data_IF_139451174285
#
_entry.id   IF_139451174285
#
_cell.length_a   1.000
_cell.length_b   1.000
_cell.length_c   1.000
_cell.angle_alpha   90.00
_cell.angle_beta   90.00
_cell.angle_gamma   90.00
#
_symmetry.space_group_name_H-M   'P 1'
#
loop_
_entity.id
_entity.type
_entity.pdbx_description
1 polymer ?
#
# COMPACT_ATOMS: atom_id res chain seq x y z
N UNK A 1 -13.54 26.19 23.14
CA UNK A 1 -12.68 25.06 23.16
C UNK A 1 -12.56 24.09 22.01
N UNK A 2 -11.12 23.62 21.74
CA UNK A 2 -11.14 22.78 20.77
C UNK A 2 -11.09 21.56 20.85
N UNK A 3 -11.93 20.58 20.50
CA UNK A 3 -12.11 18.93 20.65
C UNK A 3 -10.79 17.89 21.23
N UNK A 4 -11.12 17.30 21.58
CA UNK A 4 -9.68 16.34 22.45
C UNK A 4 -9.20 15.84 21.56
N UNK A 5 -7.65 16.46 21.60
CA UNK A 5 -6.32 16.22 20.81
C UNK A 5 -5.64 15.41 22.14
N UNK A 6 -5.37 14.30 21.95
CA UNK A 6 -4.26 13.61 22.57
C UNK A 6 -3.11 14.14 22.05
N UNK A 7 -2.66 15.02 22.43
CA UNK A 7 -0.91 15.34 21.95
C UNK A 7 -0.05 14.30 22.45
N UNK A 8 0.10 13.40 21.96
CA UNK A 8 1.08 12.79 22.03
C UNK A 8 2.38 13.15 21.92
N UNK A 9 2.99 13.56 23.02
CA UNK A 9 4.20 14.05 23.13
C UNK A 9 5.44 12.96 22.38
N UNK A 10 5.85 12.75 21.66
CA UNK A 10 7.11 11.87 20.86
C UNK A 10 7.75 10.98 22.43
N UNK A 11 7.84 11.50 23.52
CA UNK A 11 8.35 10.68 24.13
C UNK A 11 8.13 9.54 25.13
N UNK A 12 6.93 9.08 24.49
CA UNK A 12 6.59 7.90 25.76
C UNK A 12 5.83 6.97 24.81
N UNK A 13 5.93 7.16 23.43
CA UNK A 13 5.88 6.40 22.38
C UNK A 13 6.27 4.86 22.24
N UNK A 14 5.65 3.71 22.87
CA UNK A 14 6.61 2.45 22.49
C UNK A 14 6.44 2.25 21.35
N UNK A 15 7.26 0.74 20.32
CA UNK A 15 6.75 0.14 19.36
C UNK A 15 5.44 -0.19 19.09
N UNK A 16 4.96 -0.81 20.16
CA UNK A 16 3.48 -1.90 20.24
C UNK A 16 2.43 -0.24 20.30
N UNK A 17 2.36 0.78 21.08
CA UNK A 17 1.79 1.84 20.69
C UNK A 17 1.57 2.29 19.25
N UNK A 18 2.96 2.91 18.65
CA UNK A 18 3.18 3.36 17.59
C UNK A 18 2.48 2.29 15.94
N UNK A 19 2.55 1.25 16.69
CA UNK A 19 1.92 -0.11 16.01
C UNK A 19 0.38 0.31 16.22
N UNK A 20 0.09 0.14 17.03
CA UNK A 20 -1.87 0.35 17.23
C UNK A 20 -2.01 1.27 16.95
N UNK A 21 -1.36 2.25 16.88
CA UNK A 21 -1.90 3.86 16.57
C UNK A 21 -1.99 3.50 14.43
N UNK A 22 -0.95 3.10 14.09
CA UNK A 22 -0.94 2.98 12.83
C UNK A 22 -1.95 1.52 12.41
N UNK A 23 -2.66 1.12 13.18
CA UNK A 23 -3.63 -0.13 12.52
C UNK A 23 -4.96 0.70 12.78
N UNK A 24 -5.10 1.86 14.17
CA UNK A 24 -6.30 2.89 13.87
C UNK A 24 -6.80 3.58 12.96
N UNK A 25 -5.62 3.89 12.58
CA UNK A 25 -5.26 4.91 11.31
C UNK A 25 -5.27 4.24 10.16
N UNK A 26 -5.42 2.93 9.31
CA UNK A 26 -5.89 2.20 8.75
C UNK A 26 -7.66 1.35 8.36
N UNK A 27 -8.20 1.95 10.01
CA UNK A 27 -9.95 1.26 9.82
C UNK A 27 -10.33 1.83 8.52
N UNK A 28 -9.86 3.28 8.52
CA UNK A 28 -11.08 4.35 7.67
C UNK A 28 -10.70 4.07 6.30
N UNK A 29 -9.80 3.71 6.32
CA UNK A 29 -9.67 3.26 4.61
C UNK A 29 -10.07 1.70 4.43
N UNK A 30 -10.11 0.95 5.11
CA UNK A 30 -10.71 0.35 4.81
C UNK A 30 -12.22 0.09 3.90
N UNK A 31 -12.55 0.85 4.48
CA UNK A 31 -14.30 1.60 3.44
C UNK A 31 -13.99 1.34 2.37
N UNK A 32 -12.95 2.20 2.01
CA UNK A 32 -12.52 2.45 -0.03
C UNK A 32 -12.08 0.93 -0.12
N UNK A 33 -10.89 0.09 0.68
CA UNK A 33 -10.23 -0.93 0.33
C UNK A 33 -11.02 -2.46 -0.22
N UNK A 34 -11.77 -2.12 0.71
CA UNK A 34 -13.07 -3.02 1.00
C UNK A 34 -13.88 -3.81 -0.36
N UNK A 35 -14.62 -2.43 -1.03
CA UNK A 35 -15.79 -2.31 -2.34
C UNK A 35 -14.54 -2.46 -3.55
N UNK A 36 -13.36 -2.03 -3.49
CA UNK A 36 -12.39 -2.92 -4.41
C UNK A 36 -12.05 -4.11 -4.56
N UNK A 37 -11.50 -4.30 -3.47
CA UNK A 37 -11.20 -5.93 -3.38
C UNK A 37 -12.27 -6.55 -4.10
N UNK A 38 -13.30 -6.25 -3.89
CA UNK A 38 -14.39 -7.07 -3.93
C UNK A 38 -14.66 -6.83 -5.80
N UNK A 39 -14.66 -5.79 -6.50
CA UNK A 39 -14.39 -5.75 -7.91
C UNK A 39 -13.65 -6.46 -8.03
N UNK A 40 -11.88 -6.17 -7.77
CA UNK A 40 -11.29 -6.91 -8.30
C UNK A 40 -11.43 -8.80 -8.28
N UNK A 41 -12.04 -8.79 -7.27
CA UNK A 41 -11.98 -10.34 -7.08
C UNK A 41 -13.10 -10.67 -8.21
N UNK A 42 -14.28 -10.14 -8.45
CA UNK A 42 -15.27 -10.33 -9.34
C UNK A 42 -15.03 -10.38 -10.80
N UNK A 43 -13.76 -9.61 -10.60
CA UNK A 43 -13.41 -9.55 -12.13
C UNK A 43 -12.25 -10.66 -12.14
N UNK A 44 -11.71 -11.12 -11.83
CA UNK A 44 -10.45 -12.12 -11.57
C UNK A 44 -11.76 -13.68 -11.79
N UNK A 45 -13.03 -13.55 -11.15
CA UNK A 45 -14.06 -15.00 -11.23
C UNK A 45 -14.01 -14.80 -12.38
N UNK A 46 -14.67 -13.23 -13.33
CA UNK A 46 -15.46 -13.72 -14.76
C UNK A 46 -13.88 -14.36 -15.96
N UNK A 47 -12.79 -14.13 -15.56
CA UNK A 47 -11.72 -14.39 -16.30
C UNK A 47 -11.18 -15.88 -15.78
N UNK A 48 -12.00 -16.69 -14.74
CA UNK A 48 -11.65 -18.52 -14.80
C UNK A 48 -10.76 -18.36 -14.13
N UNK A 49 -9.82 -17.13 -13.58
CA UNK A 49 -8.74 -17.79 -12.49
C UNK A 49 -9.02 -18.65 -11.13
N UNK A 50 -8.06 -19.30 -11.42
CA UNK A 50 -8.03 -20.22 -10.16
C UNK A 50 -7.77 -19.68 -8.80
N UNK A 51 -8.35 -20.46 -8.25
CA UNK A 51 -8.44 -20.37 -6.40
C UNK A 51 -6.97 -19.94 -5.84
N UNK A 52 -5.89 -20.35 -6.97
CA UNK A 52 -4.53 -20.09 -6.24
C UNK A 52 -3.86 -19.32 -7.11
N UNK A 53 -4.04 -19.36 -8.35
CA UNK A 53 -3.87 -18.40 -9.27
C UNK A 53 -3.89 -16.79 -8.97
N UNK A 54 -4.74 -16.42 -8.70
CA UNK A 54 -5.55 -14.89 -8.35
C UNK A 54 -4.97 -14.81 -6.76
N UNK A 55 -4.90 -15.59 -5.87
CA UNK A 55 -4.29 -14.82 -4.63
C UNK A 55 -2.67 -15.18 -4.79
N UNK A 56 -1.70 -15.93 -5.71
CA UNK A 56 -0.94 -15.35 -5.64
C UNK A 56 -0.11 -14.42 -6.41
N UNK A 57 -0.97 -14.10 -7.68
CA UNK A 57 -1.24 -12.93 -8.44
C UNK A 57 -1.14 -11.23 -7.08
N UNK A 58 -2.18 -11.40 -6.38
CA UNK A 58 -2.38 -10.22 -5.14
C UNK A 58 -1.25 -10.26 -4.40
N UNK A 59 -1.40 -11.70 -3.99
CA UNK A 59 -0.40 -11.65 -2.70
C UNK A 59 1.30 -11.77 -3.27
N UNK A 60 1.88 -11.49 -4.09
CA UNK A 60 3.21 -11.32 -4.97
C UNK A 60 3.37 -9.64 -4.89
N UNK A 61 2.11 -9.19 -5.87
CA UNK A 61 2.00 -8.20 -6.69
C UNK A 61 1.73 -6.94 -5.68
N UNK A 62 0.79 -6.79 -4.48
CA UNK A 62 0.37 -5.90 -3.35
C UNK A 62 0.09 -4.91 -4.06
N UNK A 63 -0.67 -4.71 -5.23
CA UNK A 63 -0.79 -3.26 -5.68
C UNK A 63 -1.67 -3.54 -7.16
N UNK A 64 -3.10 -2.85 -6.08
CA UNK A 64 -4.32 -3.27 -6.62
C UNK A 64 -4.32 -2.25 -8.41
N UNK A 65 -4.21 -1.16 -8.14
CA UNK A 65 -3.83 -0.57 -9.69
C UNK A 65 -3.26 -1.50 -10.76
N UNK A 66 -2.41 -1.98 -10.43
CA UNK A 66 -1.48 -2.99 -11.67
C UNK A 66 -2.37 -4.14 -11.37
N UNK A 67 -2.72 -4.46 -10.84
CA UNK A 67 -3.65 -5.71 -10.73
C UNK A 67 -5.08 -5.65 -11.98
N UNK A 68 -5.42 -5.08 -11.73
CA UNK A 68 -6.87 -4.29 -12.17
C UNK A 68 -5.87 -4.46 -13.89
N UNK A 69 -5.20 -3.64 -14.19
CA UNK A 69 -4.81 -3.67 -15.33
C UNK A 69 -4.03 -5.02 -15.96
N UNK A 70 -3.51 -5.82 -15.34
CA UNK A 70 -2.96 -7.34 -15.39
C UNK A 70 -4.47 -7.97 -15.67
N UNK A 71 -5.56 -7.88 -14.85
CA UNK A 71 -6.75 -8.80 -15.39
C UNK A 71 -7.24 -8.26 -16.44
N UNK A 72 -7.46 -6.73 -16.73
CA UNK A 72 -8.46 -6.20 -17.98
C UNK A 72 -7.27 -6.77 -19.27
N UNK A 73 -5.75 -6.69 -18.91
CA UNK A 73 -4.94 -7.46 -20.33
C UNK A 73 -4.91 -9.11 -20.43
N UNK A 74 -5.64 -9.42 -19.55
CA UNK A 74 -5.55 -10.77 -19.55
C UNK A 74 -6.28 -12.13 -20.56
N UNK A 75 -5.74 -12.21 -21.23
CA UNK A 75 -6.27 -13.64 -22.12
C UNK A 75 -5.64 -15.08 -22.11
N UNK A 76 -6.54 -15.89 -22.85
CA UNK A 76 -6.52 -17.57 -22.82
C UNK A 76 -4.81 -18.04 -23.15
N UNK A 77 -4.25 -16.81 -23.94
CA UNK A 77 -2.56 -17.16 -23.94
C UNK A 77 -2.14 -15.87 -23.58
N UNK A 78 -1.96 -15.41 -22.27
CA UNK A 78 -1.27 -14.33 -21.73
C UNK A 78 0.38 -14.08 -22.50
N UNK A 79 0.58 -13.10 -22.58
CA UNK A 79 2.27 -12.59 -22.90
C UNK A 79 2.67 -12.23 -21.76
N UNK A 80 3.63 -13.23 -20.80
CA UNK A 80 3.81 -12.75 -19.85
C UNK A 80 5.24 -11.16 -19.75
N UNK A 81 5.70 -11.44 -20.86
CA UNK A 81 6.15 -9.99 -20.57
C UNK A 81 5.61 -8.62 -20.52
N UNK A 82 4.46 -8.99 -21.32
CA UNK A 82 3.60 -7.80 -21.92
C UNK A 82 3.00 -7.19 -20.10
N UNK A 83 2.47 -8.14 -19.42
CA UNK A 83 1.91 -8.62 -18.40
C UNK A 83 3.16 -7.89 -17.43
N UNK A 84 4.31 -7.87 -17.26
CA UNK A 84 5.47 -7.80 -16.15
C UNK A 84 5.48 -6.21 -16.59
N UNK A 85 5.47 -5.83 -18.29
CA UNK A 85 5.88 -4.23 -18.08
C UNK A 85 4.58 -3.34 -18.10
N UNK A 86 3.87 -4.14 -18.37
CA UNK A 86 2.36 -3.16 -17.56
C UNK A 86 2.58 -3.08 -16.00
N UNK A 87 3.17 -3.96 -15.29
CA UNK A 87 3.40 -4.28 -14.21
C UNK A 87 4.02 -3.27 -13.35
N UNK A 88 5.16 -3.18 -13.87
CA UNK A 88 6.30 -2.60 -13.77
C UNK A 88 6.25 -0.97 -14.30
N UNK A 89 5.54 -0.81 -15.19
CA UNK A 89 5.56 0.77 -15.46
C UNK A 89 4.10 1.16 -14.42
N UNK A 90 3.34 0.87 -14.57
CA UNK A 90 2.24 0.86 -13.33
C UNK A 90 2.55 1.29 -11.44
N UNK A 91 4.03 0.53 -11.56
CA UNK A 91 4.15 0.40 -10.27
C UNK A 91 5.32 1.11 -9.89
N UNK A 92 5.98 1.52 -11.16
CA UNK A 92 7.19 2.67 -11.40
C UNK A 92 6.74 3.61 -10.17
N UNK A 93 5.36 3.85 -10.21
CA UNK A 93 5.15 5.11 -9.14
C UNK A 93 5.53 4.88 -7.33
N UNK A 94 6.05 3.76 -7.42
CA UNK A 94 6.13 3.63 -5.84
C UNK A 94 7.90 3.98 -5.91
N UNK A 95 8.72 4.27 -7.08
CA UNK A 95 9.90 4.55 -6.74
C UNK A 95 9.83 6.70 -6.29
N UNK A 96 9.10 6.85 -7.02
CA UNK A 96 8.36 8.52 -6.68
C UNK A 96 7.71 8.63 -5.37
N UNK A 97 6.93 7.54 -5.43
CA UNK A 97 5.74 7.94 -3.30
C UNK A 97 7.00 7.29 -2.73
N UNK A 98 8.20 6.43 -2.61
CA UNK A 98 9.51 6.55 -1.87
C UNK A 98 10.47 7.46 -2.14
N UNK A 99 10.43 7.63 -2.72
CA UNK A 99 11.39 9.38 -2.92
C UNK A 99 10.90 10.44 -2.25
N UNK A 100 9.28 10.76 -2.24
CA UNK A 100 9.18 11.78 -1.55
C UNK A 100 9.10 11.26 -0.23
N UNK A 101 9.39 10.33 0.59
CA UNK A 101 9.14 9.79 1.82
C UNK A 101 10.56 9.71 2.47
N UNK A 102 11.70 10.16 1.48
CA UNK A 102 13.23 10.22 2.26
C UNK A 102 13.72 11.26 2.99
N UNK A 103 13.30 12.94 3.23
CA UNK A 103 13.21 13.83 4.07
C UNK A 103 12.90 12.98 5.14
N UNK A 104 11.86 12.45 5.94
CA UNK A 104 11.74 11.88 6.86
C UNK A 104 12.24 10.48 7.59
N UNK A 105 12.82 9.90 6.44
CA UNK A 105 12.95 8.09 6.85
C UNK A 105 14.62 8.66 6.82
N UNK A 106 15.14 9.16 6.10
CA UNK A 106 16.93 9.39 6.67
C UNK A 106 17.40 9.26 7.68
N UNK A 107 16.58 9.37 8.58
CA UNK A 107 17.06 9.17 10.38
C UNK A 107 16.97 7.96 11.18
N UNK A 108 16.30 6.85 10.44
CA UNK A 108 16.23 6.10 10.68
C UNK A 108 16.94 4.62 9.69
N UNK A 109 17.57 3.84 10.58
CA UNK A 109 18.30 2.60 10.20
C UNK A 109 17.57 1.88 8.94
N UNK A 110 18.28 1.74 7.98
CA UNK A 110 18.18 0.54 6.54
C UNK A 110 17.31 -0.64 6.90
N UNK A 111 17.65 -1.09 7.65
CA UNK A 111 17.03 -2.43 8.26
C UNK A 111 15.39 -1.96 8.61
N UNK A 112 14.73 -1.08 9.05
CA UNK A 112 13.43 -0.64 9.42
C UNK A 112 13.31 0.13 7.96
N UNK A 113 13.70 1.31 7.70
CA UNK A 113 13.40 1.62 6.09
C UNK A 113 13.09 0.60 5.26
N UNK A 114 14.35 0.04 4.69
CA UNK A 114 13.87 -1.31 3.30
C UNK A 114 12.35 -1.80 3.74
N UNK A 115 12.22 -2.52 4.38
CA UNK A 115 11.04 -3.34 4.98
C UNK A 115 9.61 -2.74 4.99
N UNK A 116 9.52 -1.25 5.52
CA UNK A 116 8.19 -0.32 5.15
C UNK A 116 8.45 -0.12 3.90
N UNK A 117 9.25 0.18 3.33
CA UNK A 117 9.56 0.76 1.57
C UNK A 117 9.28 -0.49 0.54
N UNK A 118 9.54 -1.78 1.22
CA UNK A 118 9.03 -2.70 0.26
C UNK A 118 7.18 -3.30 0.22
N UNK A 119 6.91 -3.20 1.97
CA UNK A 119 5.52 -3.43 2.06
C UNK A 119 4.64 -1.69 1.71
N UNK A 120 4.67 -0.89 0.96
CA UNK A 120 4.52 0.09 0.65
C UNK A 120 3.04 0.18 -0.45
N UNK A 121 2.56 0.20 0.00
CA UNK A 121 1.31 0.49 -0.77
C UNK A 121 0.56 2.17 -0.87
N UNK A 122 0.14 2.36 -2.08
CA UNK A 122 -0.46 4.03 -2.04
C UNK A 122 -1.29 4.29 -0.69
N UNK A 123 -1.89 4.01 -0.05
CA UNK A 123 -2.82 4.15 1.52
C UNK A 123 -2.21 4.40 2.62
N UNK A 124 -0.72 2.95 2.31
CA UNK A 124 0.03 3.44 3.51
C UNK A 124 0.95 4.42 3.43
N UNK A 125 1.89 5.23 1.84
CA UNK A 125 2.29 6.15 1.88
C UNK A 125 1.50 7.38 1.53
N UNK A 126 0.58 7.46 1.68
CA UNK A 126 -0.30 8.71 1.99
C UNK A 126 -0.57 8.33 3.70
N UNK A 127 -0.60 8.07 4.19
CA UNK A 127 -1.06 8.08 5.82
C UNK A 127 0.69 8.57 6.35
N UNK A 128 1.43 7.76 5.54
CA UNK A 128 2.74 7.90 6.08
C UNK A 128 3.38 9.52 6.09
N UNK A 129 3.21 10.06 4.79
CA UNK A 129 3.50 11.19 4.58
C UNK A 129 2.67 12.27 5.54
N UNK A 130 1.26 12.11 5.74
CA UNK A 130 0.88 12.93 6.39
C UNK A 130 0.91 13.22 7.66
N UNK A 131 1.18 11.81 8.15
CA UNK A 131 1.60 12.18 9.77
C UNK A 131 2.88 12.37 10.12
N UNK A 132 3.85 12.08 8.81
CA UNK A 132 5.47 12.59 9.08
C UNK A 132 4.96 14.36 8.89
N UNK A 133 4.19 14.85 8.26
CA UNK A 133 4.27 16.65 7.94
C UNK A 133 3.81 16.98 9.26
N UNK A 134 2.56 16.77 9.65
CA UNK A 134 1.24 16.70 11.36
C UNK A 134 2.80 16.53 12.14
N UNK A 135 3.64 15.82 11.96
CA UNK A 135 4.65 15.67 13.72
C UNK A 135 6.22 17.03 13.32
N UNK A 136 5.79 17.68 12.09
CA UNK A 136 6.75 18.35 11.67
C UNK A 136 6.42 19.86 11.64
N UNK A 137 4.63 20.34 12.11
CA UNK A 137 3.92 21.38 12.51
C UNK A 137 4.16 21.73 13.51
#
# INVERSE_FOLDING_TARGET
MPPFQPRITPSDATPLSEFQRGVKDCIPLLLGVIPLALVLGATAAQKDFSLLEFPLLTGLNFAGGSEFAVLEAWTDSPHLLTLIFITFLINSRYILLGASLVPYLRHHPNRKVFPALFFMVDESWALSLTDAQLRLA
#
